data_IF_995123661053
#
_entry.id   IF_995123661053
#
_cell.length_a   1.000
_cell.length_b   1.000
_cell.length_c   1.000
_cell.angle_alpha   90.00
_cell.angle_beta   90.00
_cell.angle_gamma   90.00
#
_symmetry.space_group_name_H-M   'P 1'
#
loop_
_entity.id
_entity.type
_entity.pdbx_description
1 polymer ?
#
# COMPACT_ATOMS: atom_id res chain seq x y z
N UNK A 1 22.66 46.89 19.37
CA UNK A 1 21.89 45.60 18.77
C UNK A 1 21.91 44.49 19.68
N UNK A 2 20.88 44.37 20.38
CA UNK A 2 20.21 44.23 21.72
C UNK A 2 19.99 42.24 21.54
N UNK A 3 20.97 41.84 22.34
CA UNK A 3 20.96 40.25 22.76
C UNK A 3 19.47 39.56 22.70
N UNK A 4 18.73 40.09 22.80
CA UNK A 4 17.16 39.86 22.98
C UNK A 4 16.62 39.06 21.29
N UNK A 5 17.29 39.55 20.41
CA UNK A 5 16.94 39.33 19.02
C UNK A 5 17.29 37.74 18.72
N UNK A 6 18.43 37.76 19.09
CA UNK A 6 18.93 36.09 18.91
C UNK A 6 18.44 35.06 20.07
N UNK A 7 18.18 35.37 21.06
CA UNK A 7 17.21 34.42 22.13
C UNK A 7 16.07 34.33 21.13
N UNK A 8 15.19 35.19 21.32
CA UNK A 8 13.52 34.65 20.31
C UNK A 8 13.73 34.35 18.63
N UNK A 9 14.94 34.71 18.20
CA UNK A 9 15.13 33.63 17.07
C UNK A 9 15.69 32.59 16.78
N UNK A 10 16.40 32.12 17.64
CA UNK A 10 16.79 30.98 18.19
C UNK A 10 15.47 29.70 18.61
N UNK A 11 14.73 30.35 19.36
CA UNK A 11 13.38 29.87 19.81
C UNK A 11 12.66 29.07 18.68
N UNK A 12 12.03 30.40 18.01
CA UNK A 12 11.37 30.25 16.81
C UNK A 12 11.82 29.20 15.45
N UNK A 13 13.33 29.21 15.62
CA UNK A 13 14.13 27.89 14.45
C UNK A 13 13.68 26.88 15.36
N UNK A 14 13.86 26.40 16.33
CA UNK A 14 13.81 25.33 17.12
C UNK A 14 12.19 24.63 16.95
N UNK A 15 11.02 25.86 17.31
CA UNK A 15 10.06 25.22 17.58
C UNK A 15 9.54 24.49 16.28
N UNK A 16 9.89 26.07 14.93
CA UNK A 16 9.03 25.57 13.61
C UNK A 16 10.22 23.92 13.22
N UNK A 17 11.46 24.01 13.09
CA UNK A 17 12.06 22.83 12.41
C UNK A 17 11.71 21.76 13.05
N UNK A 18 11.34 21.72 15.06
CA UNK A 18 10.73 20.75 15.71
C UNK A 18 9.17 20.36 14.97
N UNK A 19 8.66 21.16 14.62
CA UNK A 19 7.00 21.04 14.01
C UNK A 19 7.27 20.02 12.58
N UNK A 20 7.89 20.89 11.98
CA UNK A 20 8.06 20.68 10.56
C UNK A 20 8.95 18.95 10.49
N UNK A 21 9.82 19.05 11.29
CA UNK A 21 10.45 16.96 11.41
C UNK A 21 8.94 16.28 11.93
N UNK A 22 8.13 16.63 12.95
CA UNK A 22 7.39 15.80 13.53
C UNK A 22 6.38 16.01 12.18
N UNK A 23 5.73 16.47 11.36
CA UNK A 23 5.35 16.47 10.76
C UNK A 23 5.79 15.99 9.29
N UNK A 24 6.37 15.67 9.03
CA UNK A 24 7.69 14.90 7.74
C UNK A 24 7.53 13.28 8.37
N UNK A 25 7.76 13.11 9.91
CA UNK A 25 7.88 11.99 9.99
C UNK A 25 6.40 11.00 10.38
N UNK A 26 5.51 11.82 10.92
CA UNK A 26 3.99 12.24 10.67
C UNK A 26 3.14 11.37 9.19
N UNK A 27 3.80 12.47 8.26
CA UNK A 27 3.10 12.47 6.97
C UNK A 27 4.25 11.06 6.27
N UNK A 28 4.48 9.74 7.15
CA UNK A 28 5.49 8.77 6.65
C UNK A 28 5.97 8.63 5.29
N UNK A 29 7.31 9.58 5.87
CA UNK A 29 7.55 10.36 4.74
C UNK A 29 8.94 9.05 3.52
N UNK A 30 8.47 7.91 3.61
CA UNK A 30 8.73 6.89 2.60
C UNK A 30 7.95 6.86 1.46
N UNK A 31 6.87 7.12 1.40
CA UNK A 31 5.90 7.31 0.46
C UNK A 31 5.51 8.05 -0.14
N UNK A 32 6.27 9.34 -0.45
CA UNK A 32 6.24 10.51 -1.32
C UNK A 32 7.54 10.13 -2.66
N UNK A 33 8.38 9.12 -2.16
CA UNK A 33 8.98 8.68 -3.47
C UNK A 33 8.34 7.46 -3.51
N UNK A 34 7.52 7.21 -4.35
CA UNK A 34 6.48 6.38 -4.88
C UNK A 34 7.55 5.02 -5.14
N UNK A 35 6.58 3.96 -4.35
CA UNK A 35 7.39 2.85 -4.29
C UNK A 35 7.51 2.37 -5.76
N UNK A 36 8.50 2.13 -6.30
CA UNK A 36 8.63 1.78 -7.46
C UNK A 36 7.61 0.48 -7.99
N UNK A 37 7.26 0.54 -9.20
CA UNK A 37 6.04 -0.60 -9.81
C UNK A 37 6.98 -2.13 -9.88
N UNK A 38 6.41 -2.73 -9.86
CA UNK A 38 7.13 -3.87 -10.26
C UNK A 38 7.24 -4.13 -11.60
N UNK A 39 8.38 -4.24 -12.13
CA UNK A 39 8.71 -4.10 -13.38
C UNK A 39 7.79 -5.82 -13.85
N UNK A 40 7.66 -5.65 -15.20
CA UNK A 40 7.43 -7.16 -15.91
C UNK A 40 5.62 -7.21 -15.74
N UNK A 41 4.96 -8.02 -16.54
CA UNK A 41 3.59 -8.47 -16.66
C UNK A 41 3.90 -10.17 -15.13
N UNK A 42 1.97 -10.19 -15.57
CA UNK A 42 1.86 -11.30 -14.74
C UNK A 42 2.81 -12.63 -15.23
N UNK A 43 2.85 -13.61 -13.77
CA UNK A 43 3.66 -14.75 -14.12
C UNK A 43 2.25 -15.32 -15.04
N UNK A 44 3.14 -16.53 -16.08
CA UNK A 44 2.40 -17.18 -16.90
C UNK A 44 1.44 -17.88 -16.08
N UNK A 45 1.84 -18.49 -14.93
CA UNK A 45 1.26 -19.31 -14.17
C UNK A 45 0.96 -18.87 -12.71
N UNK A 46 0.20 -18.85 -12.13
CA UNK A 46 -0.48 -18.26 -10.73
C UNK A 46 0.17 -19.05 -9.40
N UNK A 47 1.26 -17.61 -9.22
CA UNK A 47 1.80 -18.39 -7.40
C UNK A 47 1.47 -18.04 -6.27
N UNK A 48 1.46 -18.38 -5.28
CA UNK A 48 1.49 -18.16 -3.97
C UNK A 48 2.01 -17.16 -3.92
N UNK A 49 3.00 -16.43 -4.04
CA UNK A 49 3.77 -14.83 -4.21
C UNK A 49 2.88 -13.75 -4.68
N UNK A 50 2.80 -14.11 -5.40
CA UNK A 50 1.78 -13.04 -7.20
C UNK A 50 0.58 -12.69 -6.70
N UNK A 51 -0.31 -13.99 -5.91
CA UNK A 51 -1.63 -13.90 -5.49
C UNK A 51 -1.54 -13.08 -4.20
N UNK A 52 -0.38 -13.27 -3.50
CA UNK A 52 -0.70 -12.29 -2.50
C UNK A 52 -0.10 -11.04 -2.35
N UNK A 53 0.73 -10.68 -3.81
CA UNK A 53 0.47 -9.45 -4.01
C UNK A 53 -0.58 -8.81 -4.74
N UNK A 54 -1.14 -9.65 -5.83
CA UNK A 54 -2.53 -8.81 -6.16
C UNK A 54 -3.55 -8.75 -5.09
N UNK A 55 -3.42 -9.55 -4.06
CA UNK A 55 -4.88 -9.28 -3.22
C UNK A 55 -4.17 -8.59 -2.06
N UNK A 56 -2.81 -7.98 -1.89
CA UNK A 56 -2.23 -6.99 -0.87
C UNK A 56 -2.27 -7.65 0.28
N UNK A 57 -2.14 -8.80 0.62
CA UNK A 57 -1.91 -9.81 1.72
C UNK A 57 -0.78 -10.13 1.98
N UNK A 58 -0.32 -10.75 3.11
CA UNK A 58 0.87 -11.33 3.78
C UNK A 58 0.81 -12.71 2.98
N UNK A 59 2.03 -12.86 2.90
CA UNK A 59 2.02 -14.58 1.94
C UNK A 59 1.59 -15.76 3.48
N UNK A 60 1.69 -15.13 4.43
CA UNK A 60 1.55 -16.25 5.76
C UNK A 60 0.55 -15.66 6.57
N UNK A 61 -0.06 -16.51 7.61
CA UNK A 61 -1.01 -15.53 8.19
C UNK A 61 -2.57 -15.46 7.50
N UNK A 62 -2.90 -15.92 6.60
CA UNK A 62 -4.09 -15.71 5.50
C UNK A 62 -4.86 -16.43 6.35
N UNK A 63 -6.22 -15.49 6.77
CA UNK A 63 -7.60 -15.78 6.94
C UNK A 63 -8.59 -16.00 5.71
N UNK A 64 -9.59 -17.13 5.78
CA UNK A 64 -10.63 -17.11 5.38
C UNK A 64 -11.17 -15.50 4.87
N UNK A 65 -11.80 -15.24 6.26
CA UNK A 65 -12.38 -13.55 6.14
C UNK A 65 -11.76 -12.78 5.67
N UNK A 66 -10.23 -12.67 5.97
CA UNK A 66 -9.31 -11.55 5.13
C UNK A 66 -9.33 -11.34 4.01
N UNK A 67 -9.17 -12.88 3.52
CA UNK A 67 -9.09 -13.23 1.54
C UNK A 67 -10.27 -13.11 0.90
N UNK A 68 -11.46 -13.15 1.61
CA UNK A 68 -12.71 -12.67 1.15
C UNK A 68 -12.83 -11.23 1.14
N UNK A 69 -12.80 -10.55 2.29
CA UNK A 69 -12.84 -8.87 1.89
C UNK A 69 -11.72 -8.25 1.09
N UNK A 70 -10.28 -8.37 1.13
CA UNK A 70 -9.89 -8.46 0.23
C UNK A 70 -10.44 -8.67 -1.21
N UNK A 71 -10.74 -9.40 -1.54
CA UNK A 71 -11.07 -9.63 -3.16
C UNK A 71 -12.30 -8.93 -3.66
N UNK A 72 -13.29 -9.31 -2.63
CA UNK A 72 -14.24 -8.39 -2.60
C UNK A 72 -14.19 -6.76 -3.37
N UNK A 73 -13.30 -6.61 -2.06
CA UNK A 73 -12.84 -4.79 -2.24
C UNK A 73 -11.94 -4.42 -3.57
N UNK A 74 -11.59 -5.53 -4.30
CA UNK A 74 -10.76 -5.54 -5.31
C UNK A 74 -11.58 -5.58 -6.55
N UNK A 75 -12.45 -6.72 -6.17
CA UNK A 75 -13.06 -7.39 -7.40
C UNK A 75 -14.42 -5.97 -7.52
N UNK A 76 -14.70 -5.46 -6.70
CA UNK A 76 -15.97 -4.06 -6.80
C UNK A 76 -14.99 -2.73 -7.65
N UNK A 77 -13.57 -2.84 -7.43
CA UNK A 77 -13.10 -1.84 -8.27
C UNK A 77 -12.42 -2.21 -9.86
N UNK A 78 -12.08 -3.58 -9.90
CA UNK A 78 -11.76 -3.98 -11.10
C UNK A 78 -12.77 -4.82 -12.46
N UNK A 79 -14.04 -4.40 -11.85
CA UNK A 79 -15.41 -5.56 -12.76
C UNK A 79 -15.43 -4.76 -13.29
N UNK A 80 -15.40 -5.71 -15.06
CA UNK A 80 -15.59 -5.67 -16.07
C UNK A 80 -16.62 -4.73 -16.23
N UNK A 81 -17.85 -5.04 -15.74
CA UNK A 81 -19.54 -3.89 -15.77
C UNK A 81 -19.25 -3.17 -15.14
N UNK A 82 -18.40 -2.77 -14.62
CA UNK A 82 -18.09 -0.92 -13.80
C UNK A 82 -16.85 -0.30 -14.88
N UNK A 83 -16.31 -1.03 -16.13
CA UNK A 83 -15.70 -0.51 -16.85
C UNK A 83 -14.00 -1.01 -16.30
N UNK A 84 -14.04 -1.65 -15.45
CA UNK A 84 -12.92 -2.51 -15.21
C UNK A 84 -12.45 -3.30 -16.65
N UNK A 85 -11.03 -3.74 -16.56
CA UNK A 85 -10.09 -5.03 -17.17
C UNK A 85 -10.75 -6.46 -16.74
N UNK A 86 -11.65 -6.61 -18.38
CA UNK A 86 -11.66 -8.18 -17.87
C UNK A 86 -10.16 -8.96 -18.00
N UNK A 87 -9.15 -8.71 -17.90
CA UNK A 87 -8.02 -9.21 -18.02
C UNK A 87 -7.79 -9.20 -16.05
N UNK A 88 -7.51 -8.06 -15.62
CA UNK A 88 -6.69 -7.81 -14.07
C UNK A 88 -7.84 -8.28 -13.35
N UNK A 89 -9.55 -8.65 -13.59
CA UNK A 89 -10.57 -8.97 -13.05
C UNK A 89 -10.54 -10.88 -12.68
N UNK A 90 -9.73 -11.34 -14.25
CA UNK A 90 -9.49 -12.90 -14.27
C UNK A 90 -8.46 -13.45 -13.24
N UNK A 91 -7.22 -12.20 -13.59
CA UNK A 91 -5.82 -12.21 -12.51
C UNK A 91 -6.61 -12.35 -11.34
N UNK A 92 -6.97 -11.28 -10.69
CA UNK A 92 -7.75 -10.88 -9.01
C UNK A 92 -8.58 -12.46 -8.38
N UNK A 93 -9.23 -13.21 -9.33
CA UNK A 93 -9.81 -14.66 -9.50
C UNK A 93 -8.84 -15.51 -9.23
N UNK A 94 -7.73 -15.60 -10.52
CA UNK A 94 -6.97 -16.66 -10.30
C UNK A 94 -6.32 -17.09 -8.69
N UNK A 95 -5.74 -15.37 -8.63
CA UNK A 95 -5.39 -15.19 -7.38
C UNK A 95 -6.21 -15.78 -5.84
N UNK A 96 -6.94 -15.28 -5.81
CA UNK A 96 -8.34 -16.01 -4.75
C UNK A 96 -8.43 -17.29 -4.77
N UNK A 97 -8.72 -18.10 -6.22
CA UNK A 97 -8.60 -19.17 -6.30
C UNK A 97 -7.42 -20.23 -5.65
N UNK A 98 -6.09 -19.51 -5.82
CA UNK A 98 -5.18 -19.93 -5.40
C UNK A 98 -5.00 -20.28 -3.87
N UNK A 99 -5.07 -19.37 -3.69
CA UNK A 99 -5.35 -19.04 -1.81
C UNK A 99 -6.28 -19.71 -0.98
N UNK A 100 -7.25 -19.60 -1.92
CA UNK A 100 -8.78 -20.19 -1.35
C UNK A 100 -8.07 -21.47 -0.97
N UNK A 101 -7.32 -22.62 -2.07
CA UNK A 101 -7.22 -23.82 -1.94
C UNK A 101 -5.99 -24.43 -0.66
N UNK A 102 -4.85 -23.20 -0.50
CA UNK A 102 -4.23 -23.04 0.88
C UNK A 102 -4.49 -23.26 2.26
N UNK A 103 -5.66 -21.99 2.37
CA UNK A 103 -6.18 -21.81 3.48
C UNK A 103 -7.65 -22.44 4.15
N UNK A 104 -6.90 -23.49 4.62
CA UNK A 104 -8.24 -24.11 5.43
C UNK A 104 -9.23 -23.89 6.29
#
# INVERSE_FOLDING_TARGET
MSAWVWILGAGATAFFGRAALVALRRSGGGAALGRGYYKGGFEPKMTRREAALILEMPERGITKELLRKKHRSLMLLNHPDRGGSPYLATKVNEAKELLEKEVK
#
